data_IF_315362108809
#
_entry.id   IF_315362108809
#
_cell.length_a   1.000
_cell.length_b   1.000
_cell.length_c   1.000
_cell.angle_alpha   90.00
_cell.angle_beta   90.00
_cell.angle_gamma   90.00
#
_symmetry.space_group_name_H-M   'P 1'
#
loop_
_entity.id
_entity.type
_entity.pdbx_description
1 polymer ?
#
# COMPACT_ATOMS: atom_id res chain seq x y z
N UNK A 1 20.94 10.29 -27.07
CA UNK A 1 19.60 10.24 -28.40
C UNK A 1 19.16 8.86 -27.41
N UNK A 2 17.89 9.16 -27.24
CA UNK A 2 16.99 7.74 -27.19
C UNK A 2 17.18 6.93 -27.59
N UNK A 3 17.04 5.67 -27.29
CA UNK A 3 17.39 4.29 -28.18
C UNK A 3 16.34 4.18 -28.97
N UNK A 4 16.40 3.47 -30.61
CA UNK A 4 15.75 3.30 -31.77
C UNK A 4 14.71 2.76 -31.09
N UNK A 5 14.36 1.81 -30.34
CA UNK A 5 13.62 0.77 -29.49
C UNK A 5 12.23 1.95 -28.58
N UNK A 6 12.98 3.04 -27.83
CA UNK A 6 12.41 3.39 -26.85
C UNK A 6 11.36 4.45 -28.01
N UNK A 7 12.25 4.93 -29.02
CA UNK A 7 11.18 6.11 -30.39
C UNK A 7 9.73 5.33 -30.43
N UNK A 8 9.98 4.13 -30.85
CA UNK A 8 8.94 3.26 -31.51
C UNK A 8 8.02 2.82 -30.45
N UNK A 9 8.95 2.49 -28.86
CA UNK A 9 7.11 2.42 -27.67
C UNK A 9 6.89 3.48 -27.55
N UNK A 10 7.62 4.72 -27.69
CA UNK A 10 6.80 6.08 -27.33
C UNK A 10 5.24 6.10 -28.34
N UNK A 11 5.69 6.30 -29.54
CA UNK A 11 4.63 6.26 -30.88
C UNK A 11 4.14 5.25 -30.96
N UNK A 12 4.19 4.01 -30.50
CA UNK A 12 3.25 2.86 -30.26
C UNK A 12 1.93 2.82 -29.21
N UNK A 13 3.07 3.27 -28.02
CA UNK A 13 2.00 3.83 -27.02
C UNK A 13 1.19 5.12 -27.28
N UNK A 14 1.54 5.91 -27.97
CA UNK A 14 0.66 7.24 -28.63
C UNK A 14 -0.64 6.78 -29.58
N UNK A 15 0.11 6.05 -30.30
CA UNK A 15 -1.19 5.46 -31.26
C UNK A 15 -2.31 5.11 -30.52
N UNK A 16 -1.76 3.82 -30.14
CA UNK A 16 -2.62 2.99 -28.96
C UNK A 16 -3.26 3.51 -27.91
N UNK A 17 -3.03 4.85 -27.22
CA UNK A 17 -3.62 5.67 -26.15
C UNK A 17 -4.58 6.65 -27.38
N UNK A 18 -4.25 7.07 -28.34
CA UNK A 18 -4.90 8.11 -29.10
C UNK A 18 -6.35 7.20 -29.54
N UNK A 19 -6.20 5.73 -29.92
CA UNK A 19 -7.41 5.31 -30.62
C UNK A 19 -8.34 5.01 -29.09
N UNK A 20 -7.25 4.45 -28.02
CA UNK A 20 -8.49 4.00 -26.98
C UNK A 20 -9.26 5.24 -26.47
N UNK A 21 -8.88 6.74 -26.80
CA UNK A 21 -9.51 7.81 -25.89
C UNK A 21 -10.46 8.10 -27.08
N UNK A 22 -10.38 7.98 -28.73
CA UNK A 22 -11.29 7.73 -29.54
C UNK A 22 -12.60 6.99 -29.24
N UNK A 23 -12.00 5.70 -29.21
CA UNK A 23 -12.88 4.67 -28.68
C UNK A 23 -13.75 4.88 -27.54
N UNK A 24 -13.69 5.17 -25.93
CA UNK A 24 -13.80 5.67 -24.95
C UNK A 24 -14.94 6.89 -24.93
N UNK A 25 -14.58 7.86 -26.14
CA UNK A 25 -15.73 8.82 -26.70
C UNK A 25 -17.05 8.49 -26.94
N UNK A 26 -16.64 7.39 -27.75
CA UNK A 26 -17.65 6.92 -28.77
C UNK A 26 -18.63 5.79 -28.29
N UNK A 27 -20.00 5.89 -28.35
CA UNK A 27 -21.46 5.61 -27.36
C UNK A 27 -21.36 4.09 -27.70
N UNK A 28 -20.99 3.79 -29.11
CA UNK A 28 -21.61 2.40 -29.79
C UNK A 28 -20.14 1.51 -30.01
N UNK A 29 -19.06 1.39 -29.38
CA UNK A 29 -18.02 0.85 -29.36
C UNK A 29 -18.26 -0.50 -29.05
N UNK A 30 -18.09 -1.40 -30.54
CA UNK A 30 -17.97 -3.03 -29.64
C UNK A 30 -17.00 -3.43 -28.43
N UNK A 31 -17.04 -4.35 -27.51
CA UNK A 31 -16.73 -4.46 -26.57
C UNK A 31 -15.52 -5.41 -26.89
N UNK A 32 -15.32 -6.16 -27.90
CA UNK A 32 -13.99 -7.12 -28.51
C UNK A 32 -13.09 -6.00 -28.74
N UNK A 33 -13.58 -4.98 -29.86
CA UNK A 33 -12.21 -3.92 -30.21
C UNK A 33 -11.87 -2.81 -29.09
N UNK A 34 -12.79 -2.83 -28.32
CA UNK A 34 -12.12 -2.14 -26.94
C UNK A 34 -11.26 -2.89 -26.18
N UNK A 35 -11.52 -4.21 -25.71
CA UNK A 35 -10.39 -4.99 -25.14
C UNK A 35 -9.20 -5.49 -25.99
N UNK A 36 -9.83 -5.11 -27.12
CA UNK A 36 -7.79 -5.41 -28.22
C UNK A 36 -7.42 -4.44 -27.85
N UNK A 37 -7.87 -3.14 -27.93
CA UNK A 37 -6.89 -1.57 -27.96
C UNK A 37 -6.56 -1.97 -26.07
N UNK A 38 -6.97 -2.13 -25.26
CA UNK A 38 -6.98 -2.02 -23.98
C UNK A 38 -5.40 -3.57 -23.51
N UNK A 39 -5.93 -4.57 -24.27
CA UNK A 39 -4.65 -5.37 -23.91
C UNK A 39 -3.42 -4.85 -25.11
N UNK A 40 -3.48 -3.93 -26.03
CA UNK A 40 -2.15 -3.19 -26.40
C UNK A 40 -1.60 -2.35 -25.77
N UNK A 41 -2.58 -0.95 -25.04
CA UNK A 41 -2.22 -0.30 -23.64
C UNK A 41 -1.36 -0.85 -22.73
N UNK A 42 -1.78 -2.21 -22.39
CA UNK A 42 -1.14 -2.26 -20.93
C UNK A 42 -0.04 -3.53 -21.46
N UNK A 43 -0.20 -4.07 -22.83
CA UNK A 43 1.32 -4.44 -23.11
C UNK A 43 2.91 -3.54 -23.39
N UNK A 44 1.79 -2.54 -24.11
CA UNK A 44 2.95 -1.57 -24.01
C UNK A 44 3.13 -0.37 -23.02
N UNK A 45 2.62 -0.27 -21.87
CA UNK A 45 2.73 0.06 -20.31
C UNK A 45 3.60 -0.41 -19.51
N UNK A 46 3.70 -1.83 -19.67
CA UNK A 46 4.58 -3.08 -19.45
C UNK A 46 5.98 -2.90 -19.53
N UNK A 47 5.74 -2.27 -20.76
CA UNK A 47 7.51 -2.45 -21.23
C UNK A 47 8.24 -0.63 -20.65
N UNK A 48 7.19 -0.13 -20.04
CA UNK A 48 7.81 1.07 -19.79
C UNK A 48 8.44 1.10 -18.82
N UNK A 49 9.44 1.65 -18.28
CA UNK A 49 10.56 1.72 -17.16
C UNK A 49 9.52 2.68 -16.23
N UNK A 50 10.04 2.41 -14.59
CA UNK A 50 9.66 3.39 -13.93
C UNK A 50 10.23 4.67 -13.83
N UNK A 51 9.72 5.85 -13.90
CA UNK A 51 9.75 7.55 -13.77
C UNK A 51 10.79 7.01 -15.07
N UNK A 52 9.77 7.14 -16.74
CA UNK A 52 10.85 6.67 -17.36
C UNK A 52 11.54 8.61 -17.71
N UNK A 53 12.86 8.75 -18.40
CA UNK A 53 13.60 9.84 -18.89
C UNK A 53 13.10 10.25 -20.21
N UNK A 54 12.61 11.67 -20.65
CA UNK A 54 12.65 12.20 -21.31
C UNK A 54 11.17 12.23 -21.70
N UNK A 55 11.41 12.45 -23.38
CA UNK A 55 9.30 12.36 -23.80
C UNK A 55 8.90 11.66 -23.88
N UNK A 56 8.74 10.62 -22.99
CA UNK A 56 7.49 9.50 -23.59
C UNK A 56 6.37 10.49 -22.33
N UNK A 57 6.19 11.10 -21.72
CA UNK A 57 5.22 11.79 -20.95
C UNK A 57 3.65 11.92 -21.89
N UNK A 58 4.12 12.48 -23.34
CA UNK A 58 3.10 12.53 -23.77
C UNK A 58 2.29 11.69 -24.45
N UNK A 59 3.17 10.21 -24.59
CA UNK A 59 2.16 9.06 -25.28
C UNK A 59 1.86 8.43 -23.68
N UNK A 60 2.35 8.46 -22.42
CA UNK A 60 1.45 8.54 -21.21
C UNK A 60 0.10 9.29 -21.22
N UNK A 61 0.38 10.32 -21.38
CA UNK A 61 -0.70 11.44 -21.09
C UNK A 61 -1.90 11.09 -21.91
N UNK A 62 -1.99 10.45 -22.85
CA UNK A 62 -3.23 10.34 -23.97
C UNK A 62 -3.88 9.31 -22.90
N UNK A 63 -3.13 7.82 -22.77
CA UNK A 63 -3.54 7.01 -22.12
C UNK A 63 -4.13 7.02 -20.95
N UNK A 64 -3.18 7.96 -20.16
CA UNK A 64 -3.84 8.20 -18.62
C UNK A 64 -5.37 8.99 -18.96
N UNK A 65 -5.68 10.14 -19.57
CA UNK A 65 -6.27 10.51 -19.73
C UNK A 65 -7.71 9.71 -20.34
N UNK A 66 -7.75 9.17 -21.33
CA UNK A 66 -8.32 7.86 -21.51
C UNK A 66 -9.18 6.91 -20.47
N UNK A 67 -8.51 6.43 -20.01
CA UNK A 67 -8.28 5.47 -19.15
C UNK A 67 -9.04 5.66 -18.12
N UNK A 68 -8.97 7.28 -17.07
CA UNK A 68 -9.65 7.86 -16.49
C UNK A 68 -11.25 8.13 -16.87
N UNK A 69 -11.91 7.68 -17.85
CA UNK A 69 -12.79 8.56 -18.21
C UNK A 69 -14.22 7.76 -17.69
N UNK A 70 -15.04 8.25 -17.34
CA UNK A 70 -16.03 7.59 -16.54
C UNK A 70 -16.64 6.70 -17.88
N UNK A 71 -16.58 6.32 -18.71
CA UNK A 71 -16.95 5.26 -19.90
C UNK A 71 -16.32 4.29 -20.07
N UNK A 72 -14.96 4.24 -19.34
CA UNK A 72 -14.14 2.96 -19.11
C UNK A 72 -13.89 2.63 -17.56
N UNK A 73 -13.79 3.59 -16.52
CA UNK A 73 -13.96 3.31 -15.24
C UNK A 73 -15.03 2.73 -14.81
N UNK A 74 -16.78 3.06 -15.34
CA UNK A 74 -17.85 2.94 -15.17
C UNK A 74 -18.85 1.48 -16.29
N UNK A 75 -17.75 1.13 -17.22
CA UNK A 75 -17.92 0.11 -18.01
C UNK A 75 -19.22 -1.07 -17.26
N UNK A 76 -20.03 -1.20 -18.21
CA UNK A 76 -20.98 -2.34 -17.60
C UNK A 76 -20.41 -3.45 -17.74
N UNK A 77 -19.13 -3.85 -18.67
CA UNK A 77 -19.05 -4.83 -19.14
C UNK A 77 -17.58 -5.14 -17.88
N UNK A 78 -17.47 -6.50 -17.39
CA UNK A 78 -16.71 -6.72 -16.44
C UNK A 78 -15.21 -6.95 -16.73
N UNK A 79 -14.87 -7.23 -18.05
CA UNK A 79 -13.49 -7.92 -18.55
C UNK A 79 -12.71 -6.01 -18.73
N UNK A 80 -13.73 -5.62 -19.69
CA UNK A 80 -13.70 -4.16 -19.77
C UNK A 80 -12.94 -3.18 -18.48
N UNK A 81 -13.66 -3.52 -17.21
CA UNK A 81 -13.09 -3.33 -16.22
C UNK A 81 -11.96 -3.72 -15.39
N UNK A 82 -11.77 -5.02 -15.91
CA UNK A 82 -10.35 -5.90 -15.48
C UNK A 82 -9.07 -5.29 -15.95
N UNK A 83 -9.46 -5.05 -17.61
CA UNK A 83 -8.45 -4.71 -18.43
C UNK A 83 -7.90 -3.35 -18.21
N UNK A 84 -8.76 -2.44 -17.87
CA UNK A 84 -8.78 -1.03 -17.40
C UNK A 84 -7.69 -0.85 -16.20
N UNK A 85 -8.35 -1.72 -14.97
CA UNK A 85 -7.71 -1.89 -13.90
C UNK A 85 -6.23 -2.25 -14.12
N UNK A 86 -5.78 -3.48 -15.00
CA UNK A 86 -4.60 -3.65 -15.45
C UNK A 86 -3.83 -2.88 -15.91
N UNK A 87 -4.77 -1.84 -16.88
CA UNK A 87 -3.57 -0.40 -17.26
C UNK A 87 -3.34 0.40 -16.52
N UNK A 88 -3.93 0.59 -15.67
CA UNK A 88 -4.06 1.46 -13.95
C UNK A 88 -3.37 1.08 -13.42
N UNK A 89 -2.38 -0.12 -13.43
CA UNK A 89 -1.70 -0.91 -12.58
C UNK A 89 -0.23 -0.60 -12.96
N UNK A 90 -0.11 -0.56 -14.08
CA UNK A 90 1.11 -0.35 -15.26
C UNK A 90 1.16 1.20 -14.70
N UNK A 91 0.07 2.42 -14.92
CA UNK A 91 0.22 3.46 -14.87
C UNK A 91 0.92 4.02 -13.37
N UNK A 92 0.03 3.37 -12.15
CA UNK A 92 0.66 3.32 -11.00
C UNK A 92 2.08 3.46 -10.67
N UNK A 93 2.73 2.32 -11.22
CA UNK A 93 4.09 1.63 -11.46
C UNK A 93 4.72 2.12 -12.20
N UNK A 94 4.70 2.55 -13.16
CA UNK A 94 5.58 4.04 -14.01
C UNK A 94 5.94 5.32 -12.92
N UNK A 95 4.80 5.67 -12.64
CA UNK A 95 4.50 7.22 -12.25
C UNK A 95 5.11 6.64 -10.65
N UNK A 96 5.49 5.75 -9.89
CA UNK A 96 5.28 5.42 -8.31
C UNK A 96 7.25 5.83 -8.41
N UNK A 97 7.17 6.57 -7.03
CA UNK A 97 6.35 6.91 -6.14
C UNK A 97 5.66 7.93 -5.79
N UNK A 98 5.50 8.54 -7.14
CA UNK A 98 4.68 9.69 -7.41
C UNK A 98 2.78 9.01 -7.70
N UNK A 99 2.22 9.66 -6.62
CA UNK A 99 1.01 9.45 -7.27
C UNK A 99 0.39 9.64 -8.84
N UNK A 100 0.00 9.04 -9.88
CA UNK A 100 -0.19 8.98 -11.00
C UNK A 100 -1.68 10.48 -11.78
N UNK A 101 -1.92 10.36 -10.51
CA UNK A 101 -3.68 10.84 -10.28
C UNK A 101 -3.81 11.53 -9.27
N UNK A 102 -5.22 12.69 -8.90
CA UNK A 102 -5.42 13.32 -7.27
C UNK A 102 -5.92 12.43 -6.68
N UNK A 103 -6.08 12.54 -5.67
CA UNK A 103 -6.42 11.75 -4.52
C UNK A 103 -7.89 10.52 -4.76
N UNK A 104 -9.22 11.77 -4.79
CA UNK A 104 -10.18 10.90 -5.43
C UNK A 104 -10.30 10.33 -6.50
N UNK A 105 -9.21 10.35 -7.70
CA UNK A 105 -9.21 9.12 -8.69
C UNK A 105 -8.32 8.16 -8.20
N UNK A 106 -7.34 8.21 -7.18
CA UNK A 106 -6.51 7.41 -7.02
C UNK A 106 -7.60 6.61 -6.05
N UNK A 107 -8.17 7.23 -5.56
CA UNK A 107 -9.56 6.09 -4.34
C UNK A 107 -10.15 5.62 -5.61
N UNK A 108 -11.24 5.71 -6.42
CA UNK A 108 -11.91 4.51 -7.55
C UNK A 108 -10.79 4.05 -8.27
N UNK A 109 -9.46 4.28 -8.24
CA UNK A 109 -8.23 3.40 -9.31
C UNK A 109 -8.40 2.19 -8.06
N UNK A 110 -8.19 2.45 -7.32
CA UNK A 110 -7.89 1.32 -6.02
C UNK A 110 -9.23 0.15 -5.93
N UNK A 111 -10.42 1.10 -5.97
CA UNK A 111 -11.39 0.47 -5.64
C UNK A 111 -11.56 -0.85 -7.43
N UNK A 112 -11.54 0.12 -7.84
CA UNK A 112 -11.38 -0.87 -9.61
C UNK A 112 -10.29 -1.99 -9.39
N UNK A 113 -9.16 -1.74 -9.00
CA UNK A 113 -8.03 -2.65 -8.62
C UNK A 113 -8.69 -4.06 -7.55
N UNK A 114 -8.86 -3.62 -6.87
CA UNK A 114 -9.76 -4.85 -5.63
C UNK A 114 -10.77 -5.44 -5.85
N UNK A 115 -11.62 -4.34 -7.20
CA UNK A 115 -12.91 -5.31 -7.66
C UNK A 115 -12.12 -6.47 -8.79
N UNK A 116 -11.00 -5.95 -10.05
CA UNK A 116 -10.32 -6.52 -10.79
C UNK A 116 -9.51 -7.84 -10.06
N UNK A 117 -9.18 -7.75 -8.95
CA UNK A 117 -8.41 -8.49 -7.74
C UNK A 117 -9.46 -10.01 -7.48
N UNK A 118 -10.69 -9.64 -7.80
CA UNK A 118 -11.85 -10.84 -7.66
C UNK A 118 -11.22 -11.94 -8.47
N UNK A 119 -11.09 -11.28 -9.61
CA UNK A 119 -10.80 -12.56 -10.32
C UNK A 119 -9.64 -13.59 -10.34
N UNK A 120 -8.92 -13.53 -8.79
CA UNK A 120 -7.79 -14.21 -8.50
C UNK A 120 -8.72 -15.58 -7.94
N UNK A 121 -9.86 -15.79 -7.76
CA UNK A 121 -10.55 -16.94 -7.62
C UNK A 121 -11.23 -17.52 -8.65
N UNK A 122 -11.13 -16.73 -9.98
CA UNK A 122 -11.76 -17.21 -11.18
C UNK A 122 -11.38 -18.21 -11.66
N UNK A 123 -11.78 -18.72 -12.91
CA UNK A 123 -11.47 -19.85 -13.74
C UNK A 123 -11.22 -19.42 -14.83
N UNK A 124 -11.60 -18.45 -15.19
CA UNK A 124 -11.18 -17.66 -16.68
C UNK A 124 -9.80 -17.64 -16.64
N UNK A 125 -9.19 -17.91 -17.32
CA UNK A 125 -7.67 -17.39 -17.68
C UNK A 125 -7.45 -16.08 -18.13
N UNK A 126 -7.81 -15.33 -18.83
CA UNK A 126 -7.72 -13.90 -18.63
C UNK A 126 -8.14 -13.06 -17.64
N UNK A 127 -9.11 -12.86 -16.68
CA UNK A 127 -9.02 -12.32 -15.63
C UNK A 127 -8.25 -12.72 -15.00
N UNK A 128 -7.90 -14.10 -14.62
CA UNK A 128 -6.91 -14.27 -13.97
C UNK A 128 -5.09 -13.57 -14.05
N UNK A 129 -5.12 -13.89 -15.02
CA UNK A 129 -3.71 -13.45 -15.47
C UNK A 129 -3.50 -11.85 -15.30
N UNK A 130 -4.70 -10.86 -15.81
CA UNK A 130 -4.70 -9.72 -15.27
C UNK A 130 -4.46 -9.09 -13.48
N UNK A 131 -5.41 -10.41 -12.89
CA UNK A 131 -5.70 -10.19 -11.57
C UNK A 131 -3.72 -10.31 -11.12
N UNK A 132 -3.30 -11.47 -11.48
CA UNK A 132 -1.87 -11.47 -10.85
C UNK A 132 -1.51 -10.62 -11.30
N UNK A 133 -1.11 -10.16 -12.27
CA UNK A 133 -0.47 -8.83 -12.71
C UNK A 133 -0.79 -7.47 -12.27
N UNK A 134 -1.97 -7.41 -11.95
CA UNK A 134 -2.15 -6.04 -10.62
C UNK A 134 -1.55 -6.36 -9.35
N UNK A 135 -1.64 -7.70 -8.68
CA UNK A 135 -1.37 -8.17 -7.76
C UNK A 135 0.59 -7.72 -7.44
N UNK A 136 0.84 -8.44 -8.44
CA UNK A 136 2.22 -8.39 -8.83
C UNK A 136 2.63 -6.89 -8.81
N UNK A 137 2.20 -5.67 -9.40
CA UNK A 137 2.50 -4.18 -9.51
C UNK A 137 1.97 -3.70 -7.54
N UNK A 138 1.18 -4.70 -7.86
CA UNK A 138 0.81 -3.70 -6.08
C UNK A 138 1.90 -3.79 -5.04
N UNK A 139 2.57 -5.06 -5.52
CA UNK A 139 3.76 -5.60 -4.40
C UNK A 139 4.79 -5.05 -4.50
N UNK A 140 5.19 -4.52 -5.98
CA UNK A 140 6.15 -3.87 -6.31
C UNK A 140 6.29 -2.45 -6.17
N UNK A 141 5.12 -1.61 -6.12
CA UNK A 141 5.20 -0.32 -5.71
C UNK A 141 4.97 0.13 -4.69
N UNK A 142 4.88 -1.11 -3.87
CA UNK A 142 4.02 -0.90 -2.48
C UNK A 142 2.37 -0.10 -2.22
N UNK A 143 1.81 -0.56 -3.50
CA UNK A 143 0.88 0.43 -3.48
C UNK A 143 -0.35 0.74 -2.02
N UNK A 144 -0.06 -0.27 -0.98
CA UNK A 144 -0.83 -0.40 -0.08
C UNK A 144 -0.54 1.05 1.13
N UNK A 145 1.45 1.39 0.65
CA UNK A 145 1.22 2.50 1.40
C UNK A 145 0.47 3.65 1.06
N UNK A 146 0.65 4.09 -0.23
CA UNK A 146 -0.47 4.82 -1.23
C UNK A 146 -1.86 4.67 -0.30
N UNK A 147 -2.64 3.73 -0.29
CA UNK A 147 -4.15 3.64 0.49
C UNK A 147 -3.94 4.16 1.92
N UNK A 148 -3.02 3.60 2.68
CA UNK A 148 -2.91 4.45 3.62
C UNK A 148 -2.83 5.73 3.73
N UNK A 149 -1.91 6.65 2.37
CA UNK A 149 -1.34 7.86 2.70
C UNK A 149 -2.64 8.78 2.32
N UNK A 150 -3.63 8.15 1.71
CA UNK A 150 -5.15 8.63 1.35
C UNK A 150 -6.35 8.28 2.40
N UNK A 151 -5.85 8.16 2.95
CA UNK A 151 -6.98 6.83 4.31
C UNK A 151 -8.11 6.82 3.66
N UNK A 152 -7.70 5.64 2.76
CA UNK A 152 -8.48 4.40 2.02
C UNK A 152 -8.97 3.02 3.40
N UNK A 153 -9.42 3.56 4.72
CA UNK A 153 -9.92 2.41 5.47
C UNK A 153 -10.59 1.42 5.00
N UNK A 154 -11.73 1.82 4.65
CA UNK A 154 -12.93 0.84 3.92
C UNK A 154 -12.34 -0.20 2.90
N UNK A 155 -11.42 0.72 1.56
CA UNK A 155 -11.09 0.24 1.07
C UNK A 155 -9.74 -1.53 1.08
N UNK A 156 -8.65 -1.08 2.69
CA UNK A 156 -8.22 -1.49 2.95
C UNK A 156 -8.55 -3.18 3.84
N UNK A 157 -9.58 -2.93 4.14
CA UNK A 157 -10.73 -3.93 5.18
C UNK A 157 -10.99 -4.43 3.85
N UNK A 158 -11.61 -4.16 2.91
CA UNK A 158 -12.15 -4.99 1.80
C UNK A 158 -11.07 -5.84 1.14
N UNK A 159 -9.68 -5.17 0.85
CA UNK A 159 -8.87 -6.13 0.59
C UNK A 159 -8.21 -7.15 1.42
N UNK A 160 -8.41 -6.85 2.80
CA UNK A 160 -8.27 -8.03 3.80
C UNK A 160 -9.11 -8.85 3.48
N UNK A 161 -10.33 -8.74 3.29
CA UNK A 161 -11.30 -9.57 3.02
C UNK A 161 -11.40 -10.34 2.19
N UNK A 162 -10.97 -9.76 1.43
CA UNK A 162 -10.60 -10.15 -0.26
C UNK A 162 -9.81 -11.04 -0.31
N UNK A 163 -8.60 -11.44 -0.14
CA UNK A 163 -6.84 -12.05 0.01
C UNK A 163 -7.71 -13.23 0.87
N UNK A 164 -8.31 -12.78 2.24
CA UNK A 164 -8.36 -13.76 2.88
C UNK A 164 -9.80 -14.98 2.30
N UNK A 165 -11.01 -14.29 1.07
CA UNK A 165 -11.60 -15.22 0.87
C UNK A 165 -11.20 -16.27 -0.83
N UNK A 166 -10.29 -14.91 -1.43
CA UNK A 166 -10.18 -15.92 -2.60
C UNK A 166 -8.96 -16.65 -2.49
N UNK A 167 -7.86 -16.63 -1.28
CA UNK A 167 -6.78 -18.05 -1.66
C UNK A 167 -7.43 -19.13 -1.18
N UNK A 168 -7.32 -19.76 -2.09
CA UNK A 168 -7.73 -21.44 -2.32
C UNK A 168 -6.40 -22.64 -2.21
N UNK A 169 -6.50 -23.63 -1.28
CA UNK A 169 -5.82 -24.82 -0.95
C UNK A 169 -4.93 -24.72 -2.37
N UNK A 170 -5.68 -25.20 -3.35
CA UNK A 170 -4.92 -26.08 -4.50
C UNK A 170 -4.51 -25.05 -6.32
N UNK A 171 -5.56 -23.65 -6.08
CA UNK A 171 -5.14 -23.29 -7.19
C UNK A 171 -4.11 -21.98 -7.20
N UNK A 172 -3.99 -21.43 -6.84
CA UNK A 172 -2.52 -20.13 -5.78
C UNK A 172 -1.30 -20.84 -5.57
N UNK A 173 -0.23 -20.54 -6.74
CA UNK A 173 0.96 -20.54 -6.81
C UNK A 173 1.68 -19.98 -5.38
N UNK A 174 2.64 -20.30 -5.00
CA UNK A 174 3.69 -19.87 -3.34
C UNK A 174 3.62 -18.42 -3.66
N UNK A 175 3.89 -17.73 -5.05
CA UNK A 175 3.96 -16.65 -5.55
C UNK A 175 3.17 -15.35 -4.86
N UNK A 176 1.60 -15.95 -5.07
CA UNK A 176 0.85 -15.36 -4.70
C UNK A 176 0.40 -15.09 -3.33
N UNK A 177 0.60 -16.14 -2.83
CA UNK A 177 0.16 -16.57 -1.05
C UNK A 177 1.45 -15.49 -0.88
N UNK A 178 2.75 -15.40 -0.91
CA UNK A 178 3.53 -14.38 -0.48
C UNK A 178 3.28 -12.91 -0.48
N UNK A 179 3.11 -12.55 -1.87
CA UNK A 179 2.46 -11.39 -2.21
C UNK A 179 1.19 -10.90 -1.28
N UNK A 180 0.11 -11.43 -1.41
CA UNK A 180 -0.87 -10.78 -0.31
C UNK A 180 -0.34 -11.25 0.96
N UNK A 181 0.17 -12.10 1.50
CA UNK A 181 0.81 -12.10 2.71
C UNK A 181 2.38 -10.70 3.26
N UNK A 182 2.99 -10.32 2.12
CA UNK A 182 3.67 -8.99 2.20
C UNK A 182 2.94 -7.76 2.25
N UNK A 183 1.73 -7.75 1.28
CA UNK A 183 1.49 -6.73 1.93
C UNK A 183 -0.01 -6.73 2.63
N UNK A 184 -0.44 -7.44 3.36
CA UNK A 184 -1.41 -7.34 4.37
C UNK A 184 -0.32 -6.88 5.54
N UNK A 185 0.80 -8.01 5.83
CA UNK A 185 1.62 -7.49 6.95
C UNK A 185 2.17 -5.97 6.88
N UNK A 186 2.46 -5.82 5.90
CA UNK A 186 2.84 -4.29 5.15
C UNK A 186 2.03 -3.53 5.59
N UNK A 187 0.98 -3.37 5.11
CA UNK A 187 -0.51 -2.33 5.92
C UNK A 187 -0.25 -2.37 7.05
N UNK A 188 0.00 -3.40 7.99
CA UNK A 188 -0.37 -3.05 9.71
C UNK A 188 0.42 -2.60 10.20
N UNK A 189 1.97 -2.60 9.43
CA UNK A 189 3.13 -2.25 10.08
C UNK A 189 3.63 -0.75 9.98
N UNK A 190 2.72 -0.38 9.09
CA UNK A 190 2.92 0.96 8.75
C UNK A 190 1.50 1.64 8.30
N UNK A 191 0.71 1.57 9.71
CA UNK A 191 -0.66 1.82 10.06
C UNK A 191 -0.04 2.73 10.91
N UNK A 192 -0.28 3.95 11.49
CA UNK A 192 -0.39 4.41 12.56
C UNK A 192 -1.49 4.33 13.39
N UNK A 193 -2.84 4.27 13.29
CA UNK A 193 -3.92 3.81 13.76
C UNK A 193 -4.31 2.31 12.58
N UNK A 194 -4.68 1.13 13.32
CA UNK A 194 -5.55 -0.37 12.77
C UNK A 194 -6.77 0.18 13.44
N UNK A 195 -7.62 -0.25 12.64
CA UNK A 195 -9.09 -0.12 12.60
C UNK A 195 -9.50 -1.57 12.97
N UNK A 196 -10.24 -1.17 13.81
CA UNK A 196 -11.12 -2.45 15.20
C UNK A 196 -11.44 -3.73 13.84
N UNK A 197 -12.55 -2.88 12.58
CA UNK A 197 -12.55 -3.91 11.44
C UNK A 197 -11.65 -4.72 10.89
N UNK A 198 -9.92 -4.20 10.48
CA UNK A 198 -8.90 -5.27 10.59
C UNK A 198 -8.36 -6.54 11.78
N UNK A 199 -8.74 -6.39 13.07
CA UNK A 199 -8.58 -7.14 13.91
C UNK A 199 -9.85 -8.04 13.77
N UNK A 200 -10.92 -7.41 13.75
CA UNK A 200 -12.11 -8.54 13.42
C UNK A 200 -11.91 -9.49 12.27
N UNK A 201 -11.82 -9.26 11.28
CA UNK A 201 -11.22 -9.75 9.98
C UNK A 201 -10.24 -10.69 9.98
N UNK A 202 -9.03 -10.28 10.78
CA UNK A 202 -8.26 -11.70 11.16
C UNK A 202 -8.39 -12.18 12.49
N UNK A 203 -9.20 -11.91 13.21
CA UNK A 203 -9.11 -12.77 14.07
C UNK A 203 -10.13 -14.12 14.26
N UNK A 204 -11.48 -13.74 13.42
CA UNK A 204 -12.23 -14.39 12.08
C UNK A 204 -11.82 -15.72 11.79
N UNK A 205 -10.91 -15.17 11.08
CA UNK A 205 -9.79 -16.24 10.00
C UNK A 205 -9.39 -17.01 10.85
N UNK A 206 -8.89 -16.80 12.01
CA UNK A 206 -8.07 -17.70 12.93
C UNK A 206 -8.34 -18.62 13.95
N UNK A 207 -10.16 -18.33 14.08
CA UNK A 207 -11.01 -19.21 15.07
C UNK A 207 -10.50 -20.35 14.56
N UNK A 208 -10.49 -21.18 15.51
CA UNK A 208 -10.15 -22.76 16.00
C UNK A 208 -11.55 -23.55 16.12
N UNK A 209 -12.84 -22.70 16.36
CA UNK A 209 -13.72 -23.30 16.90
C UNK A 209 -14.52 -23.73 15.18
N UNK A 210 -13.95 -22.93 13.65
CA UNK A 210 -14.34 -23.39 12.45
C UNK A 210 -13.72 -24.33 12.01
N UNK A 211 -14.69 -25.28 11.07
CA UNK A 211 -14.21 -26.39 10.20
C UNK A 211 -12.64 -25.87 9.77
N UNK A 212 -12.00 -24.60 9.39
CA UNK A 212 -11.35 -24.11 8.88
C UNK A 212 -9.89 -24.26 9.22
N UNK A 213 -9.60 -24.72 10.18
CA UNK A 213 -8.45 -24.82 10.57
C UNK A 213 -7.66 -25.54 9.61
N UNK A 214 -6.40 -24.98 9.64
CA UNK A 214 -5.20 -25.04 8.49
C UNK A 214 -5.33 -24.80 7.29
N UNK A 215 -6.97 -24.21 6.41
CA UNK A 215 -7.35 -23.24 5.47
C UNK A 215 -6.15 -22.44 4.89
N UNK A 216 -6.38 -22.49 3.94
CA UNK A 216 -5.07 -21.43 3.21
C UNK A 216 -5.42 -19.93 3.67
N UNK A 217 -6.53 -19.55 4.20
CA UNK A 217 -6.61 -18.44 4.75
C UNK A 217 -6.48 -18.38 6.22
N UNK A 218 -6.64 -19.40 6.58
CA UNK A 218 -6.11 -19.62 8.71
C UNK A 218 -4.45 -19.27 8.33
N UNK A 219 -3.94 -19.90 7.42
CA UNK A 219 -2.47 -20.01 7.55
C UNK A 219 -1.82 -18.72 7.17
N UNK A 220 -2.55 -17.87 6.52
CA UNK A 220 -2.12 -16.49 5.74
C UNK A 220 -2.40 -15.78 7.02
N UNK A 221 -3.79 -15.84 7.48
CA UNK A 221 -3.82 -14.67 8.42
C UNK A 221 -3.21 -15.06 9.79
N UNK A 222 -2.66 -16.04 10.64
CA UNK A 222 -2.13 -16.21 11.25
C UNK A 222 -0.20 -16.04 10.73
N UNK A 223 -0.28 -16.39 9.98
CA UNK A 223 1.28 -15.93 9.51
C UNK A 223 1.42 -14.17 9.46
N UNK A 224 0.14 -13.31 9.22
CA UNK A 224 0.03 -12.06 9.32
C UNK A 224 0.40 -11.35 10.58
N UNK A 225 -0.87 -11.71 11.72
CA UNK A 225 -0.60 -11.69 13.01
C UNK A 225 0.76 -12.14 13.62
N UNK A 226 0.92 -12.95 13.31
CA UNK A 226 2.80 -13.13 13.97
C UNK A 226 3.44 -12.27 13.32
N UNK A 227 3.40 -12.22 12.48
CA UNK A 227 4.67 -11.24 11.67
C UNK A 227 4.34 -9.86 11.79
N UNK A 228 3.08 -9.36 12.33
CA UNK A 228 2.85 -8.03 12.81
C UNK A 228 2.25 -8.31 14.65
N UNK A 229 3.18 -8.72 15.54
CA UNK A 229 2.85 -9.42 16.74
C UNK A 229 3.19 -7.74 17.51
N UNK A 230 4.28 -7.12 17.30
CA UNK A 230 4.54 -5.69 17.88
C UNK A 230 3.77 -4.55 17.89
N UNK A 231 2.88 -4.60 16.66
CA UNK A 231 2.06 -3.39 16.24
C UNK A 231 0.44 -3.80 16.72
N UNK A 232 0.29 -5.57 17.18
CA UNK A 232 -1.16 -5.67 17.60
C UNK A 232 -1.06 -6.65 19.30
N UNK A 233 -0.18 -6.50 19.72
CA UNK A 233 -0.02 -6.86 21.20
C UNK A 233 -0.63 -6.22 21.99
N UNK A 234 -1.12 -4.97 21.97
CA UNK A 234 -1.77 -4.23 22.51
C UNK A 234 -3.22 -4.21 22.13
N UNK A 235 -3.14 -4.18 20.80
CA UNK A 235 -4.63 -3.87 20.59
C UNK A 235 -5.74 -5.40 20.71
N UNK A 236 -5.12 -6.45 19.91
CA UNK A 236 -5.51 -7.78 20.28
C UNK A 236 -6.17 -8.08 21.74
N UNK A 237 -5.69 -7.67 22.85
CA UNK A 237 -5.83 -8.37 24.24
C UNK A 237 -7.15 -7.33 24.71
N UNK A 238 -7.02 -5.78 24.03
CA UNK A 238 -8.26 -5.03 24.37
C UNK A 238 -9.33 -5.43 23.49
N UNK A 239 -9.24 -5.41 22.56
CA UNK A 239 -10.50 -6.21 21.26
C UNK A 239 -11.41 -7.58 22.24
N UNK A 240 -10.52 -8.33 21.95
CA UNK A 240 -11.03 -9.94 22.45
C UNK A 240 -10.94 -9.66 24.04
N UNK A 241 -10.78 -8.82 24.90
CA UNK A 241 -11.40 -8.57 26.34
C UNK A 241 -12.91 -7.61 26.41
N UNK A 242 -12.72 -6.32 25.30
CA UNK A 242 -13.82 -5.51 25.31
C UNK A 242 -15.19 -6.30 24.74
N UNK A 243 -15.18 -7.57 23.38
CA UNK A 243 -16.06 -8.49 23.12
C UNK A 243 -16.50 -9.40 23.94
N UNK A 244 -15.81 -9.67 24.85
CA UNK A 244 -16.15 -10.58 25.75
C UNK A 244 -15.47 -11.78 25.46
N UNK A 245 -14.57 -12.26 24.31
CA UNK A 245 -14.38 -13.43 23.41
C UNK A 245 -13.20 -14.25 24.38
N UNK A 246 -13.58 -15.41 24.36
CA UNK A 246 -12.53 -16.22 24.78
C UNK A 246 -11.30 -16.57 23.70
N UNK A 247 -9.89 -15.76 24.13
CA UNK A 247 -8.88 -15.95 23.60
C UNK A 247 -8.32 -17.60 23.01
N UNK A 248 -8.53 -18.48 24.18
CA UNK A 248 -8.56 -19.81 23.63
C UNK A 248 -8.90 -20.89 22.22
N UNK A 249 -10.15 -19.62 21.82
CA UNK A 249 -10.68 -20.35 20.81
C UNK A 249 -10.33 -19.43 19.45
N UNK A 250 -8.95 -19.19 19.26
CA UNK A 250 -7.79 -18.32 18.43
C UNK A 250 -6.53 -19.31 18.45
N UNK A 251 -5.88 -18.60 17.22
CA UNK A 251 -4.57 -19.54 17.10
C UNK A 251 -3.36 -19.17 18.20
N UNK A 252 -3.00 -19.68 18.19
CA UNK A 252 -1.41 -19.64 19.28
C UNK A 252 -1.14 -18.21 19.55
N UNK A 253 -0.69 -17.89 18.21
CA UNK A 253 -0.13 -16.33 18.47
C UNK A 253 -1.14 -15.24 19.34
N UNK A 254 -2.31 -15.18 18.80
CA UNK A 254 -3.38 -14.78 19.96
C UNK A 254 -3.35 -15.10 21.27
N UNK A 255 -3.78 -16.22 21.61
CA UNK A 255 -3.37 -16.58 22.60
C UNK A 255 -2.58 -16.13 23.81
N UNK A 256 -1.52 -16.36 22.82
CA UNK A 256 -0.24 -15.86 23.65
C UNK A 256 0.16 -14.10 23.73
N UNK A 257 -0.79 -13.26 22.68
CA UNK A 257 -0.59 -11.74 23.34
C UNK A 257 -1.55 -11.56 24.26
N UNK A 258 -2.61 -12.20 24.17
CA UNK A 258 -3.39 -12.02 25.21
C UNK A 258 -3.22 -12.45 26.85
N UNK A 259 -2.31 -13.29 27.07
CA UNK A 259 -1.16 -14.30 27.94
C UNK A 259 -0.29 -13.02 28.47
N UNK A 260 0.29 -12.57 27.53
CA UNK A 260 1.25 -11.76 27.53
C UNK A 260 0.80 -9.82 28.25
N UNK A 261 -0.42 -10.05 28.24
CA UNK A 261 -0.79 -8.38 27.95
C UNK A 261 -0.71 -8.57 29.76
N UNK A 262 0.03 -7.00 30.15
CA UNK A 262 0.11 -6.33 31.12
C UNK A 262 -0.61 -5.23 31.51
N UNK A 263 -1.60 -5.15 31.92
CA UNK A 263 -2.33 -3.38 32.02
C UNK A 263 -1.61 -2.79 33.36
N UNK A 264 -0.39 -2.67 32.42
CA UNK A 264 0.60 -1.56 33.24
C UNK A 264 0.33 0.01 32.48
N UNK A 265 -0.38 0.78 32.94
CA UNK A 265 -1.01 1.91 32.36
C UNK A 265 0.40 3.01 31.88
N UNK A 266 0.22 3.98 30.91
CA UNK A 266 1.23 5.44 30.81
C UNK A 266 2.50 5.21 29.35
N UNK A 267 2.50 4.12 28.32
CA UNK A 267 3.23 4.11 27.41
C UNK A 267 2.75 5.39 26.96
N UNK A 268 3.53 6.39 27.05
CA UNK A 268 3.50 8.39 26.37
C UNK A 268 3.62 7.87 24.72
N UNK A 269 2.96 7.27 23.70
CA UNK A 269 3.34 7.54 22.32
C UNK A 269 3.93 8.33 22.22
N UNK A 270 4.92 8.26 21.82
CA UNK A 270 6.18 9.27 21.16
C UNK A 270 5.48 9.33 19.64
N UNK A 271 4.98 9.87 19.18
CA UNK A 271 3.75 9.99 17.77
C UNK A 271 5.59 9.44 16.50
N UNK A 272 5.19 8.69 15.68
CA UNK A 272 5.93 8.74 14.27
C UNK A 272 5.98 9.57 13.62
N UNK A 273 4.97 11.20 14.26
CA UNK A 273 5.53 11.89 13.17
C UNK A 273 7.06 12.57 13.61
N UNK A 274 7.67 12.24 13.97
CA UNK A 274 9.18 12.93 14.35
C UNK A 274 9.93 11.84 13.38
N UNK A 275 9.44 10.72 12.62
CA UNK A 275 10.55 10.05 11.73
C UNK A 275 10.16 10.41 10.39
N UNK A 276 8.93 10.18 10.18
CA UNK A 276 8.29 11.48 8.52
C UNK A 276 8.75 12.94 8.85
N UNK A 277 8.94 13.42 10.51
CA UNK A 277 9.72 14.95 9.95
C UNK A 277 11.26 14.78 9.42
N UNK A 278 11.99 13.38 9.83
CA UNK A 278 13.46 13.29 9.52
C UNK A 278 13.28 12.68 7.52
N UNK A 279 12.40 11.94 7.37
CA UNK A 279 12.59 11.53 6.51
C UNK A 279 12.40 13.28 5.31
N UNK A 280 10.91 13.97 5.83
CA UNK A 280 10.93 14.60 4.97
C UNK A 280 12.02 16.16 5.06
N UNK A 281 12.94 16.06 5.71
CA UNK A 281 14.08 16.88 6.37
C UNK A 281 15.10 16.35 4.98
N UNK A 282 15.44 15.15 4.78
CA UNK A 282 15.65 14.33 3.52
C UNK A 282 15.50 14.42 2.32
N UNK A 283 14.33 14.36 2.08
CA UNK A 283 13.96 15.27 1.02
C UNK A 283 13.88 16.55 0.84
N UNK A 284 14.39 17.25 1.59
CA UNK A 284 14.23 18.85 1.25
C UNK A 284 15.83 19.79 1.16
N UNK A 285 16.41 18.33 1.71
CA UNK A 285 18.37 19.24 1.37
C UNK A 285 18.49 18.23 0.05
N UNK A 286 17.93 17.41 -0.88
CA UNK A 286 17.82 16.85 -2.07
C UNK A 286 17.75 17.53 -2.91
N UNK A 287 16.41 18.72 -2.96
CA UNK A 287 15.99 19.96 -3.83
C UNK A 287 16.84 21.29 -3.83
N UNK A 288 17.86 21.26 -3.03
CA UNK A 288 18.75 22.69 -2.93
C UNK A 288 20.08 22.64 -3.65
N UNK A 289 20.74 21.95 -4.01
CA UNK A 289 22.18 21.42 -3.92
C UNK A 289 21.97 21.24 -5.54
N UNK A 290 21.44 21.51 -6.49
CA UNK A 290 22.37 21.85 -8.26
C UNK A 290 21.98 22.72 -8.63
N UNK A 291 22.49 24.42 -8.54
CA UNK A 291 22.78 25.10 -9.06
C UNK A 291 23.78 26.23 -8.77
N UNK A 292 24.75 25.98 -9.31
CA UNK A 292 25.42 27.06 -9.37
C UNK A 292 27.49 27.07 -8.50
N UNK A 293 28.53 27.27 -9.06
CA UNK A 293 29.68 26.97 -9.41
C UNK A 293 30.15 28.33 -7.82
N UNK A 294 30.97 28.04 -6.89
CA UNK A 294 32.20 28.57 -6.82
C UNK A 294 32.65 27.96 -5.30
N UNK A 295 33.62 27.77 -5.20
CA UNK A 295 34.90 27.74 -4.00
C UNK A 295 34.45 28.56 -2.56
N UNK A 296 34.49 28.26 -1.51
CA UNK A 296 35.26 29.07 -0.02
C UNK A 296 34.19 30.02 0.47
N UNK A 297 33.19 29.64 1.35
CA UNK A 297 33.23 30.18 2.62
C UNK A 297 32.46 29.23 3.45
N UNK A 298 33.11 29.14 4.75
CA UNK A 298 32.14 27.84 5.64
C UNK A 298 31.25 28.89 6.41
N UNK A 299 29.91 28.65 6.32
CA UNK A 299 28.80 29.25 6.71
C UNK A 299 28.48 29.07 7.89
N UNK A 300 27.88 30.10 8.91
CA UNK A 300 28.42 30.47 10.64
C UNK A 300 26.55 29.37 10.75
N UNK A 301 26.09 29.17 9.73
CA UNK A 301 24.51 28.84 9.96
C UNK A 301 24.37 26.88 10.16
N UNK A 302 24.91 26.54 9.72
CA UNK A 302 25.25 24.97 10.30
C UNK A 302 25.36 24.97 11.70
N UNK A 303 26.79 25.60 12.05
CA UNK A 303 26.71 25.67 13.83
C UNK A 303 26.07 25.95 14.40
N UNK A 304 25.18 26.85 14.51
CA UNK A 304 24.25 27.62 14.99
C UNK A 304 22.76 26.57 15.53
N UNK A 305 22.81 25.42 14.23
CA UNK A 305 21.10 24.80 14.08
C UNK A 305 22.26 23.55 14.80
N UNK A 306 23.64 23.39 14.83
CA UNK A 306 23.87 21.99 15.64
C UNK A 306 24.43 22.09 17.16
N UNK A 307 24.27 23.10 17.10
CA UNK A 307 23.90 23.57 18.73
C UNK A 307 22.37 23.21 19.15
N UNK A 308 22.04 24.12 18.72
CA UNK A 308 20.21 24.29 18.88
C UNK A 308 19.45 22.52 19.09
N UNK A 309 20.31 21.88 18.26
CA UNK A 309 20.32 20.20 18.18
C UNK A 309 20.48 19.90 19.63
N UNK A 310 22.10 19.93 19.71
CA UNK A 310 22.49 19.71 21.24
C UNK A 310 21.80 19.98 22.14
N UNK A 311 21.28 21.18 22.42
CA UNK A 311 20.30 21.84 23.21
C UNK A 311 19.16 21.36 23.60
N UNK A 312 18.42 21.03 22.43
CA UNK A 312 17.07 20.39 22.53
C UNK A 312 17.64 18.69 22.90
N UNK A 313 18.44 18.29 22.71
CA UNK A 313 19.10 16.85 23.49
C UNK A 313 18.90 16.84 24.61
N UNK A 314 19.71 18.09 25.47
CA UNK A 314 19.83 17.77 26.30
C UNK A 314 19.02 18.54 27.34
N UNK A 315 18.17 18.99 26.79
CA UNK A 315 16.94 19.78 27.65
C UNK A 315 15.67 18.15 27.86
N UNK A 316 15.90 17.44 26.80
CA UNK A 316 15.35 16.37 27.00
C UNK A 316 15.56 15.38 27.86
N UNK A 317 17.25 15.18 27.79
CA UNK A 317 17.26 14.09 28.70
C UNK A 317 17.78 14.28 29.81
N UNK A 318 17.56 15.96 30.61
CA UNK A 318 17.62 16.50 31.43
C UNK A 318 16.17 16.51 32.27
N UNK A 319 15.07 16.56 31.14
CA UNK A 319 13.42 16.36 31.56
C UNK A 319 13.06 14.48 32.10
N UNK A 320 13.97 13.56 31.21
CA UNK A 320 14.22 12.50 31.37
C UNK A 320 14.49 12.23 32.67
N UNK A 321 15.46 12.86 32.65
CA UNK A 321 15.91 12.25 34.19
C UNK A 321 15.39 13.55 35.61
N UNK A 322 14.60 14.02 35.58
CA UNK A 322 13.80 14.93 36.56
C UNK A 322 12.39 14.17 36.67
N UNK A 323 12.15 13.53 35.71
CA UNK A 323 10.84 12.77 35.64
C UNK A 323 11.36 11.27 36.22
N UNK A 324 12.24 10.41 35.81
CA UNK A 324 12.68 9.55 36.47
C UNK A 324 12.98 9.59 37.83
N UNK A 325 14.11 10.68 38.48
CA UNK A 325 14.37 10.88 39.84
C UNK A 325 13.17 11.35 40.66
N UNK A 326 11.74 11.96 40.11
CA UNK A 326 10.54 12.06 40.69
C UNK A 326 9.77 10.58 40.85
N UNK A 327 10.00 9.88 39.77
CA UNK A 327 9.13 8.56 39.83
C UNK A 327 10.11 7.59 41.14
N UNK A 328 11.25 7.68 41.19
CA UNK A 328 12.08 7.05 42.36
C UNK A 328 11.62 7.64 43.93
N UNK A 329 11.79 8.68 43.84
CA UNK A 329 11.14 9.05 45.25
C UNK A 329 9.96 9.09 45.66
N UNK A 330 8.96 8.96 44.68
CA UNK A 330 7.45 8.39 45.01
C UNK A 330 7.56 7.08 45.06
N UNK A 331 7.92 6.00 44.81
CA UNK A 331 8.46 4.75 45.09
C UNK A 331 8.89 4.38 46.73
N UNK A 332 10.23 5.25 47.18
CA UNK A 332 10.56 5.16 48.07
C UNK A 332 9.77 5.59 49.68
N UNK A 333 8.49 6.56 49.04
CA UNK A 333 7.78 7.13 49.67
C UNK A 333 6.21 6.40 50.90
N UNK A 334 6.30 5.27 50.19
CA UNK A 334 5.18 4.05 50.35
C UNK A 334 6.08 2.37 50.61
#
# INVERSE_FOLDING_TARGET
>A
MASSWVKKLKRDLYDAGTKLLALASSATTPVPELLNVLDQVDGLLSKVAQRPFGSMEPALYVSMKALISDQLMKHSDIDVKVSVASCMSEITRISAPNAPYHDAQMKEIFHLKLMALGKLSSEDPRGYSKALHILDNMTRVRACLLMLDLECDDLIADMFKLFLSTIRNDNHSSVVFEQMESIMTRTIKESDEIPEELLDILLTSVNMREERFWSRTWILAEIVLRNCTSELQHLIPKFVRSRELNYDDYCTTVATMCLNFTEDENVVRVSPSIFTFLYGIKLCFCTQNSSSKNVDTYNFRGLRIFVLVIFFLAETIMMKRKVKAKVRAQVKAE
#
